data_IF_866931266691
#
_entry.id   IF_866931266691
#
_cell.length_a   1.000
_cell.length_b   1.000
_cell.length_c   1.000
_cell.angle_alpha   90.00
_cell.angle_beta   90.00
_cell.angle_gamma   90.00
#
_symmetry.space_group_name_H-M   'P 1'
#
loop_
_entity.id
_entity.type
_entity.pdbx_description
1 polymer ?
#
# COMPACT_ATOMS: atom_id res chain seq x y z
N UNK A 1 -23.17 7.99 5.10
CA UNK A 1 -21.52 8.57 4.35
C UNK A 1 -22.10 8.85 3.09
N UNK A 2 -22.09 10.05 2.48
CA UNK A 2 -21.99 10.91 1.28
C UNK A 2 -21.15 10.48 0.48
N UNK A 3 -21.18 9.18 -0.47
CA UNK A 3 -20.00 9.36 -1.45
C UNK A 3 -20.15 10.22 -2.13
N UNK A 4 -19.27 11.66 -2.13
CA UNK A 4 -19.02 12.18 -3.38
C UNK A 4 -18.43 11.53 -4.13
N UNK A 5 -18.26 11.42 -5.29
CA UNK A 5 -18.18 10.51 -6.41
C UNK A 5 -16.41 11.03 -6.50
N UNK A 6 -15.69 10.40 -6.72
CA UNK A 6 -14.10 10.54 -7.58
C UNK A 6 -14.10 11.46 -8.37
N UNK A 7 -14.43 12.71 -8.24
CA UNK A 7 -14.06 13.97 -9.11
C UNK A 7 -12.23 13.28 -10.15
N UNK A 8 -12.62 12.93 -11.20
CA UNK A 8 -11.01 12.61 -12.02
C UNK A 8 -10.36 14.36 -11.75
N UNK A 9 -8.95 13.92 -11.68
CA UNK A 9 -8.03 14.88 -10.74
C UNK A 9 -7.26 15.40 -11.88
N UNK A 10 -7.37 14.27 -12.93
CA UNK A 10 -6.16 14.72 -14.57
C UNK A 10 -6.07 16.01 -14.79
N UNK A 11 -7.07 16.59 -14.85
CA UNK A 11 -7.33 18.46 -14.96
C UNK A 11 -6.72 18.94 -14.04
N UNK A 12 -6.54 18.91 -12.60
CA UNK A 12 -6.24 19.71 -11.89
C UNK A 12 -4.71 20.26 -12.19
N UNK A 13 -4.67 21.88 -11.47
CA UNK A 13 -3.42 22.05 -11.24
C UNK A 13 -2.35 21.62 -10.08
N UNK A 14 -0.73 21.33 -11.11
CA UNK A 14 -0.08 20.54 -10.13
C UNK A 14 0.29 20.66 -8.33
N UNK A 15 -0.52 21.96 -7.77
CA UNK A 15 -0.41 22.05 -6.70
C UNK A 15 -1.20 21.31 -5.53
N UNK A 16 -2.61 21.53 -6.94
CA UNK A 16 -3.95 20.71 -6.35
C UNK A 16 -3.82 19.26 -6.32
N UNK A 17 -3.11 18.80 -7.22
CA UNK A 17 -2.99 17.36 -7.29
C UNK A 17 -2.46 16.93 -6.07
N UNK A 18 -0.85 17.44 -6.04
CA UNK A 18 -0.22 17.03 -4.64
C UNK A 18 -0.84 17.73 -3.58
N UNK A 19 -1.78 18.45 -2.89
CA UNK A 19 -2.57 18.39 -1.82
C UNK A 19 -3.33 17.33 -1.41
N UNK A 20 -4.36 17.24 -2.46
CA UNK A 20 -5.48 16.01 -3.36
C UNK A 20 -4.30 14.58 -2.68
N UNK A 21 -3.45 14.11 -3.36
CA UNK A 21 -2.04 13.27 -2.88
C UNK A 21 -1.92 12.92 -1.61
N UNK A 22 -1.69 13.83 -0.55
CA UNK A 22 -1.45 14.20 0.65
C UNK A 22 -2.63 13.41 1.30
N UNK A 23 -3.76 14.21 1.15
CA UNK A 23 -4.95 13.86 1.97
C UNK A 23 -5.31 12.10 1.54
N UNK A 24 -5.19 11.81 0.19
CA UNK A 24 -5.50 10.50 -0.04
C UNK A 24 -4.31 9.52 0.83
N UNK A 25 -3.29 9.99 0.84
CA UNK A 25 -2.14 8.88 1.31
C UNK A 25 -2.59 8.89 3.00
N UNK A 26 -2.95 10.00 3.54
CA UNK A 26 -3.54 10.18 5.12
C UNK A 26 -4.22 9.83 5.15
N UNK A 27 -5.33 9.35 4.50
CA UNK A 27 -6.89 8.51 4.50
C UNK A 27 -6.58 7.07 4.37
N UNK A 28 -5.98 6.68 3.50
CA UNK A 28 -5.24 4.98 3.55
C UNK A 28 -4.52 4.61 4.59
N UNK A 29 -3.88 5.39 4.92
CA UNK A 29 -3.01 4.96 6.33
C UNK A 29 -3.77 4.81 7.63
N UNK A 30 -4.71 5.87 7.86
CA UNK A 30 -6.06 5.66 8.85
C UNK A 30 -6.85 4.53 8.37
N UNK A 31 -6.96 4.01 6.96
CA UNK A 31 -7.66 2.73 6.58
C UNK A 31 -6.91 1.67 6.82
N UNK A 32 -5.62 1.84 6.61
CA UNK A 32 -4.61 0.54 7.01
C UNK A 32 -4.50 -0.01 8.34
N UNK A 33 -4.81 1.63 9.33
CA UNK A 33 -4.44 1.20 10.92
C UNK A 33 -5.51 0.46 11.07
N UNK A 34 -7.18 0.80 10.77
CA UNK A 34 -8.42 0.44 11.39
C UNK A 34 -8.25 -0.80 10.58
N UNK A 35 -8.08 -1.62 9.74
CA UNK A 35 -7.75 -2.56 8.73
C UNK A 35 -6.88 -3.70 9.45
N UNK A 36 -5.06 -3.63 9.58
CA UNK A 36 -4.68 -4.24 11.16
C UNK A 36 -5.42 -4.16 12.63
N UNK A 37 -6.07 -3.35 12.77
CA UNK A 37 -6.71 -3.37 14.16
C UNK A 37 -7.44 -4.51 14.38
N UNK A 38 -8.82 -4.09 13.01
CA UNK A 38 -10.29 -5.31 13.34
C UNK A 38 -9.37 -6.71 12.92
N UNK A 39 -8.80 -6.92 11.68
CA UNK A 39 -9.00 -7.96 11.31
C UNK A 39 -7.36 -8.32 11.84
N UNK A 40 -6.34 -8.23 12.89
CA UNK A 40 -5.46 -8.35 13.57
C UNK A 40 -4.49 -8.77 12.61
N UNK A 41 -4.10 -8.23 11.86
CA UNK A 41 -3.32 -8.35 10.38
C UNK A 41 -2.07 -7.61 9.96
N UNK A 42 -1.00 -8.46 9.82
CA UNK A 42 -0.12 -6.91 9.33
C UNK A 42 -0.29 -6.32 7.78
N UNK A 43 -0.27 -5.29 7.84
CA UNK A 43 -0.45 -4.54 7.01
C UNK A 43 0.60 -3.55 6.38
N UNK A 44 1.62 -3.72 5.49
CA UNK A 44 2.33 -2.59 5.04
C UNK A 44 1.93 -2.10 3.63
N UNK A 45 2.12 -0.41 3.94
CA UNK A 45 2.14 0.18 2.77
C UNK A 45 2.52 1.03 1.81
N UNK A 46 3.41 1.53 1.61
CA UNK A 46 4.50 1.93 -0.01
C UNK A 46 3.90 2.83 -0.68
N UNK A 47 4.02 4.01 -1.13
CA UNK A 47 3.63 4.96 -2.10
C UNK A 47 4.82 6.14 -2.58
N UNK A 48 5.09 6.02 -4.29
CA UNK A 48 5.31 6.51 -5.03
C UNK A 48 4.85 7.79 -5.26
N UNK A 49 5.15 9.02 -4.88
CA UNK A 49 4.22 9.99 -5.77
C UNK A 49 5.33 10.37 -6.88
N UNK A 50 4.30 10.91 -8.08
CA UNK A 50 5.01 11.75 -9.14
C UNK A 50 5.80 12.82 -8.90
N UNK A 51 7.36 12.96 -9.36
CA UNK A 51 8.33 13.67 -9.02
C UNK A 51 8.78 14.18 -6.83
N UNK A 52 8.55 12.90 -6.08
CA UNK A 52 8.82 12.72 -4.73
C UNK A 52 9.82 11.64 -5.10
N UNK A 53 10.91 12.53 -4.46
CA UNK A 53 12.26 11.31 -4.17
C UNK A 53 11.75 10.38 -2.86
N UNK A 54 11.25 10.77 -2.03
CA UNK A 54 11.03 10.02 -0.90
C UNK A 54 9.14 9.39 -0.99
N UNK A 55 9.48 7.84 -0.69
CA UNK A 55 8.71 7.12 -0.42
C UNK A 55 7.38 7.99 0.83
N UNK A 56 6.46 7.78 0.90
CA UNK A 56 5.65 7.65 1.69
C UNK A 56 5.34 6.19 2.19
N UNK A 57 5.24 5.95 4.05
CA UNK A 57 4.97 4.44 4.29
C UNK A 57 4.58 4.42 5.56
N UNK A 58 3.72 3.19 5.69
CA UNK A 58 2.59 3.34 6.67
C UNK A 58 3.23 1.64 7.50
N UNK A 59 3.51 1.12 8.60
CA UNK A 59 3.77 2.01 9.54
C UNK A 59 4.76 3.06 9.96
N UNK A 60 5.89 2.46 9.02
CA UNK A 60 7.31 3.40 8.89
C UNK A 60 7.70 2.85 8.22
N UNK A 61 8.69 3.28 7.10
CA UNK A 61 9.29 2.79 6.10
C UNK A 61 9.97 1.73 6.64
N UNK A 62 10.89 1.08 7.59
CA UNK A 62 11.66 -0.28 7.50
C UNK A 62 10.22 -1.29 7.47
N UNK A 63 8.86 -1.05 9.00
CA UNK A 63 8.38 -2.25 8.69
C UNK A 63 7.15 -2.22 7.63
N UNK A 64 7.08 -0.84 7.08
CA UNK A 64 6.36 -1.54 5.48
C UNK A 64 7.65 -2.13 4.69
N UNK A 65 8.72 -1.86 4.18
CA UNK A 65 9.74 -2.50 3.67
C UNK A 65 9.62 -4.32 3.73
N UNK A 66 9.83 -4.38 5.32
CA UNK A 66 9.69 -5.62 5.79
C UNK A 66 8.58 -6.35 5.84
N UNK A 67 7.61 -5.57 5.86
CA UNK A 67 6.42 -6.35 5.38
C UNK A 67 6.31 -7.28 3.86
N UNK A 68 6.26 -5.96 2.80
CA UNK A 68 6.42 -6.40 1.52
C UNK A 68 7.66 -7.20 1.33
N UNK A 69 8.82 -7.46 2.00
CA UNK A 69 9.83 -8.08 1.47
C UNK A 69 8.99 -9.99 2.08
N UNK A 70 8.79 -9.36 3.55
CA UNK A 70 8.48 -11.24 3.45
C UNK A 70 6.95 -11.52 2.66
N UNK A 71 6.24 -11.03 2.47
CA UNK A 71 5.21 -11.14 1.09
C UNK A 71 6.05 -11.74 -0.09
N UNK A 72 6.67 -11.01 -0.40
CA UNK A 72 7.73 -11.82 -1.78
C UNK A 72 8.51 -12.78 -1.36
N UNK A 73 8.63 -12.91 -0.29
CA UNK A 73 9.70 -14.18 0.32
C UNK A 73 8.86 -15.28 0.30
N UNK A 74 7.39 -14.98 1.08
CA UNK A 74 6.15 -16.49 1.23
C UNK A 74 5.54 -16.67 -0.67
N UNK A 75 5.62 -15.57 -1.03
CA UNK A 75 4.98 -15.75 -2.60
C UNK A 75 6.38 -17.11 -3.21
N UNK A 76 7.21 -16.28 -3.41
CA UNK A 76 8.52 -17.58 -3.92
C UNK A 76 8.32 -18.95 -3.29
N UNK A 77 8.48 -18.86 -2.15
CA UNK A 77 8.43 -20.37 -1.49
C UNK A 77 7.31 -21.46 -1.73
N UNK A 78 6.05 -20.76 -1.92
CA UNK A 78 4.78 -21.13 -2.37
C UNK A 78 4.90 -21.74 -3.94
N UNK A 79 5.49 -20.58 -4.78
CA UNK A 79 5.85 -21.47 -6.18
C UNK A 79 6.91 -22.54 -6.22
N UNK A 80 7.99 -22.33 -5.30
CA UNK A 80 8.81 -23.60 -5.51
C UNK A 80 8.18 -24.98 -4.90
N UNK A 81 7.05 -24.91 -4.16
CA UNK A 81 6.47 -25.78 -2.97
C UNK A 81 5.32 -26.65 -4.37
N UNK A 82 4.95 -25.84 -5.19
CA UNK A 82 3.86 -26.20 -6.30
C UNK A 82 4.52 -26.85 -7.32
N UNK A 83 5.61 -26.34 -7.91
CA UNK A 83 6.83 -27.40 -8.42
C UNK A 83 7.54 -28.55 -8.09
N UNK A 84 7.00 -28.83 -7.10
CA UNK A 84 7.49 -29.97 -6.37
C UNK A 84 7.02 -30.83 -6.40
N UNK A 85 5.20 -30.85 -6.34
CA UNK A 85 4.47 -31.18 -5.64
C UNK A 85 3.61 -32.43 -7.21
N UNK A 86 4.96 -32.82 -7.68
CA UNK A 86 4.48 -34.90 -8.90
C UNK A 86 5.85 -35.30 -8.64
N UNK A 87 5.38 -36.06 -7.69
CA UNK A 87 6.56 -37.09 -7.30
C UNK A 87 5.23 -38.26 -6.35
N UNK A 88 4.93 -38.92 -7.45
CA UNK A 88 4.07 -40.27 -7.31
C UNK A 88 2.13 -39.64 -7.35
#
# INVERSE_FOLDING_TARGET
MTMKGVRSTRNLDPRMKKVILDKRIEALFKQANDLSILCDIEVGVIVFGPGENNAFAWPSVAQASDRVKNHLASIETAKVKKLSTHVD
#
